data_IF_826143967212
#
_entry.id   IF_826143967212
#
_cell.length_a   1.000
_cell.length_b   1.000
_cell.length_c   1.000
_cell.angle_alpha   90.00
_cell.angle_beta   90.00
_cell.angle_gamma   90.00
#
_symmetry.space_group_name_H-M   'P 1'
#
loop_
_entity.id
_entity.type
_entity.pdbx_description
1 polymer ?
#
# COMPACT_ATOMS: atom_id res chain seq x y z
N UNK A 1 19.04 24.85 -5.07
CA UNK A 1 19.98 24.78 -6.19
C UNK A 1 20.60 24.11 -5.60
N UNK A 2 21.81 23.30 -5.98
CA UNK A 2 22.92 22.38 -5.68
C UNK A 2 23.98 23.11 -4.99
N UNK A 3 24.83 22.71 -4.28
CA UNK A 3 26.24 23.07 -3.87
C UNK A 3 26.91 22.10 -4.49
N UNK A 4 28.61 22.56 -4.19
CA UNK A 4 29.09 21.73 -4.60
C UNK A 4 29.85 20.72 -4.00
N UNK A 5 28.78 20.54 -3.16
CA UNK A 5 29.39 19.09 -2.66
C UNK A 5 27.57 18.29 -3.03
N UNK A 6 27.11 18.42 -3.81
CA UNK A 6 26.14 17.69 -4.57
C UNK A 6 24.93 17.86 -3.92
N UNK A 7 24.49 18.59 -2.90
CA UNK A 7 22.86 18.82 -1.74
C UNK A 7 22.18 19.76 -2.31
N UNK A 8 20.87 19.42 -2.38
CA UNK A 8 19.75 20.18 -2.59
C UNK A 8 19.40 21.11 -1.49
N UNK A 9 19.85 22.40 -2.24
CA UNK A 9 19.27 23.52 -1.08
C UNK A 9 17.95 24.18 -1.55
N UNK A 10 16.67 23.93 -0.66
CA UNK A 10 15.72 24.75 -1.31
C UNK A 10 15.79 25.63 0.10
N UNK A 11 15.52 27.40 0.02
CA UNK A 11 15.51 28.14 0.72
C UNK A 11 13.83 28.23 1.14
N UNK A 12 13.71 28.76 2.50
CA UNK A 12 12.04 28.99 3.08
C UNK A 12 12.91 30.72 3.20
N UNK A 13 12.05 31.22 2.61
CA UNK A 13 12.15 33.02 2.60
C UNK A 13 11.22 33.44 3.17
N UNK A 14 11.06 34.34 4.53
CA UNK A 14 10.92 35.10 5.39
C UNK A 14 10.03 35.77 5.09
N UNK A 15 8.49 36.33 5.02
CA UNK A 15 7.68 36.95 4.22
C UNK A 15 7.75 38.47 4.57
N UNK A 16 7.95 38.81 6.24
CA UNK A 16 7.80 40.06 6.83
C UNK A 16 9.20 40.57 7.11
N UNK A 17 10.51 40.41 6.90
CA UNK A 17 11.85 40.46 7.05
C UNK A 17 12.79 40.67 5.81
N UNK A 18 12.02 39.89 4.99
CA UNK A 18 13.15 39.42 3.51
C UNK A 18 14.59 38.88 3.57
N UNK A 19 14.27 38.53 4.80
CA UNK A 19 16.06 37.84 5.07
C UNK A 19 16.05 36.42 5.04
N UNK A 20 16.93 35.71 4.21
CA UNK A 20 17.02 34.01 3.71
C UNK A 20 18.20 33.76 4.77
N UNK A 21 17.36 32.91 5.85
CA UNK A 21 18.70 31.94 6.68
C UNK A 21 18.67 30.69 6.15
N UNK A 22 20.55 30.33 5.94
CA UNK A 22 19.75 29.27 5.49
C UNK A 22 19.79 27.76 6.23
N UNK A 23 18.82 26.83 5.92
CA UNK A 23 18.19 25.56 6.75
C UNK A 23 19.36 24.54 6.38
N UNK A 24 20.26 24.45 7.58
CA UNK A 24 21.21 23.26 7.46
C UNK A 24 20.26 21.87 7.84
N UNK A 25 19.90 21.02 6.91
CA UNK A 25 19.72 19.69 6.96
C UNK A 25 20.04 18.85 7.87
N UNK A 26 20.15 18.65 9.23
CA UNK A 26 21.62 17.49 10.11
C UNK A 26 20.37 16.34 9.86
N UNK A 27 21.27 15.49 9.23
CA UNK A 27 20.60 13.79 9.21
C UNK A 27 20.83 13.52 10.10
N UNK A 28 20.25 13.60 11.01
CA UNK A 28 20.36 12.47 12.55
C UNK A 28 20.52 11.19 11.91
N UNK A 29 21.83 11.15 12.01
CA UNK A 29 21.96 9.07 11.67
C UNK A 29 20.61 8.59 13.17
N UNK A 30 20.36 7.45 13.21
CA UNK A 30 19.57 7.06 14.24
C UNK A 30 20.51 6.14 15.12
N UNK A 31 21.04 7.15 16.56
CA UNK A 31 21.54 6.38 17.47
C UNK A 31 20.95 5.32 18.13
N UNK A 32 21.38 4.22 17.54
CA UNK A 32 21.32 2.71 18.06
C UNK A 32 22.06 3.17 18.89
N UNK A 33 21.44 2.43 19.99
CA UNK A 33 22.21 2.55 21.94
C UNK A 33 22.11 0.70 21.76
N UNK A 34 23.20 0.38 21.69
CA UNK A 34 23.96 -0.84 22.06
C UNK A 34 23.89 -0.82 23.55
N UNK A 35 23.31 -1.30 23.75
CA UNK A 35 23.68 -1.58 25.31
C UNK A 35 24.53 -2.81 25.43
N UNK A 36 25.45 -2.41 25.68
CA UNK A 36 26.29 -3.55 25.75
C UNK A 36 26.68 -4.02 27.62
N UNK A 37 25.97 -5.16 27.79
CA UNK A 37 25.94 -5.82 28.76
C UNK A 37 27.31 -6.20 29.36
N UNK A 38 27.90 -6.01 30.41
CA UNK A 38 29.39 -5.97 30.72
C UNK A 38 29.78 -7.43 31.24
N UNK A 39 28.97 -8.00 31.63
CA UNK A 39 28.80 -9.29 32.01
C UNK A 39 28.03 -10.46 31.65
N UNK A 40 28.44 -10.16 30.40
CA UNK A 40 28.11 -11.33 29.50
C UNK A 40 28.94 -12.32 29.05
N UNK A 41 28.84 -13.76 29.24
CA UNK A 41 30.07 -14.67 29.54
C UNK A 41 30.79 -14.53 27.71
N UNK A 42 31.81 -14.93 27.20
CA UNK A 42 31.91 -14.93 25.93
C UNK A 42 30.96 -15.93 25.04
N UNK A 43 30.10 -14.63 24.35
CA UNK A 43 29.83 -14.99 23.52
C UNK A 43 30.11 -15.24 21.82
N UNK A 44 30.59 -16.96 21.61
CA UNK A 44 31.12 -17.13 20.72
C UNK A 44 30.79 -16.39 19.38
N UNK A 45 31.29 -16.03 18.59
CA UNK A 45 31.11 -15.38 16.90
C UNK A 45 29.67 -15.95 16.51
N UNK A 46 28.84 -15.59 16.02
CA UNK A 46 27.72 -16.15 15.29
C UNK A 46 28.24 -16.87 14.52
N UNK A 47 29.37 -17.05 13.61
CA UNK A 47 29.73 -17.71 12.65
C UNK A 47 30.15 -19.27 12.79
N UNK A 48 30.35 -19.20 14.52
CA UNK A 48 31.28 -21.19 14.97
C UNK A 48 29.34 -21.52 15.29
N UNK A 49 28.26 -21.16 15.35
CA UNK A 49 26.98 -21.89 15.31
C UNK A 49 26.51 -22.79 14.50
N UNK A 50 26.38 -24.25 14.27
CA UNK A 50 26.04 -24.65 13.22
C UNK A 50 24.69 -23.76 13.18
N UNK A 51 24.47 -24.15 11.64
CA UNK A 51 23.79 -23.77 10.90
C UNK A 51 22.32 -24.13 11.29
N UNK A 52 21.13 -23.63 11.85
CA UNK A 52 19.63 -23.74 12.11
C UNK A 52 19.57 -24.85 11.02
N UNK A 53 18.98 -26.01 11.76
CA UNK A 53 18.92 -27.51 11.32
C UNK A 53 17.63 -26.91 10.39
N UNK A 54 17.19 -27.28 9.21
CA UNK A 54 15.98 -26.40 8.65
C UNK A 54 15.20 -26.87 9.17
N UNK A 55 14.05 -26.06 9.81
CA UNK A 55 13.19 -25.64 10.84
C UNK A 55 12.12 -26.43 9.82
N UNK A 56 11.60 -28.11 10.99
CA UNK A 56 10.76 -28.88 10.03
C UNK A 56 9.77 -28.17 9.47
N UNK A 57 8.93 -28.64 8.28
CA UNK A 57 8.00 -27.53 7.52
C UNK A 57 6.74 -27.31 7.85
N UNK A 58 6.51 -27.89 9.83
CA UNK A 58 5.48 -26.82 10.10
C UNK A 58 5.70 -25.93 11.09
N UNK A 59 6.84 -25.92 11.25
CA UNK A 59 7.06 -24.44 11.80
C UNK A 59 7.02 -23.14 10.98
N UNK A 60 7.64 -23.26 9.68
CA UNK A 60 7.32 -22.37 8.73
C UNK A 60 5.84 -22.16 8.32
N UNK A 61 4.87 -23.13 8.10
CA UNK A 61 3.83 -22.92 8.36
C UNK A 61 2.91 -22.12 9.77
N UNK A 62 3.34 -22.22 10.58
CA UNK A 62 3.03 -21.48 11.34
C UNK A 62 3.36 -20.16 11.52
N UNK A 63 4.64 -19.78 11.08
CA UNK A 63 5.32 -18.53 10.61
C UNK A 63 4.51 -17.35 10.11
N UNK A 64 3.93 -17.97 8.56
CA UNK A 64 3.26 -17.78 7.64
C UNK A 64 1.75 -17.52 7.84
N UNK A 65 1.19 -18.31 8.31
CA UNK A 65 -0.32 -18.65 9.52
C UNK A 65 -0.21 -17.16 10.17
N UNK A 66 0.48 -17.01 11.33
CA UNK A 66 0.44 -15.94 12.40
C UNK A 66 1.19 -14.08 11.40
N UNK A 67 1.83 -14.22 10.57
CA UNK A 67 1.84 -13.19 9.24
C UNK A 67 0.49 -12.61 8.66
N UNK A 68 -0.19 -14.09 8.68
CA UNK A 68 -1.79 -13.69 7.62
C UNK A 68 -2.71 -13.19 8.79
N UNK A 69 -2.39 -13.47 9.66
CA UNK A 69 -3.59 -13.00 10.59
C UNK A 69 -4.06 -11.55 11.16
N UNK A 70 -2.86 -10.50 10.78
CA UNK A 70 -2.67 -9.19 11.15
C UNK A 70 -2.76 -8.39 9.94
N UNK A 71 -3.18 -8.42 8.41
CA UNK A 71 -3.37 -8.33 7.64
C UNK A 71 -5.46 -8.86 7.42
N UNK A 72 -5.93 -7.91 8.34
CA UNK A 72 -7.54 -7.59 7.79
C UNK A 72 -7.52 -8.20 6.56
N UNK A 73 -8.53 -9.58 6.54
CA UNK A 73 -8.63 -9.88 5.65
C UNK A 73 -10.05 -8.84 4.89
N UNK A 74 -10.21 -8.14 3.80
CA UNK A 74 -11.15 -7.51 3.15
C UNK A 74 -11.74 -7.90 2.17
N UNK A 75 -13.46 -8.14 2.69
CA UNK A 75 -13.71 -8.67 1.54
C UNK A 75 -14.42 -7.87 0.74
N UNK A 76 -14.81 -7.79 -0.82
CA UNK A 76 -15.24 -7.17 -1.55
C UNK A 76 -16.72 -6.90 -1.69
N UNK A 77 -17.45 -6.26 -0.41
CA UNK A 77 -18.68 -6.31 -0.51
C UNK A 77 -19.34 -5.50 -1.96
N UNK A 78 -18.58 -4.72 -2.36
CA UNK A 78 -19.36 -3.99 -3.65
C UNK A 78 -19.32 -4.93 -4.91
N UNK A 79 -18.90 -6.43 -5.09
CA UNK A 79 -18.86 -7.08 -6.35
C UNK A 79 -20.93 -7.80 -5.82
N UNK A 80 -21.39 -7.83 -5.16
CA UNK A 80 -23.00 -8.27 -4.16
C UNK A 80 -23.37 -7.20 -5.88
N UNK A 81 -23.10 -5.92 -5.86
CA UNK A 81 -23.61 -4.77 -6.61
C UNK A 81 -23.49 -4.85 -7.89
N UNK A 82 -22.67 -5.32 -8.13
CA UNK A 82 -21.08 -4.98 -9.64
C UNK A 82 -21.49 -6.26 -10.31
N UNK A 83 -21.60 -7.49 -9.82
CA UNK A 83 -21.71 -8.91 -10.49
C UNK A 83 -22.20 -9.00 -11.89
N UNK A 84 -23.89 -8.28 -11.88
CA UNK A 84 -24.95 -8.68 -12.73
C UNK A 84 -24.42 -7.59 -14.42
N UNK A 85 -23.36 -6.59 -13.95
CA UNK A 85 -23.06 -6.23 -15.04
C UNK A 85 -21.92 -5.96 -16.61
N UNK A 86 -22.16 -6.10 -17.32
CA UNK A 86 -21.08 -6.78 -18.32
C UNK A 86 -20.34 -5.63 -18.54
N UNK A 87 -20.66 -4.02 -18.69
CA UNK A 87 -20.04 -3.80 -19.05
C UNK A 87 -19.51 -2.34 -17.50
N UNK A 88 -18.54 -1.80 -17.47
CA UNK A 88 -18.85 -0.11 -16.49
C UNK A 88 -19.90 0.62 -17.18
N UNK A 89 -20.34 0.83 -18.26
CA UNK A 89 -20.83 1.97 -18.36
C UNK A 89 -22.98 1.67 -18.13
N UNK A 90 -23.16 0.31 -18.24
CA UNK A 90 -24.42 0.07 -17.46
C UNK A 90 -24.48 0.16 -16.14
N UNK A 91 -23.00 -0.22 -15.36
CA UNK A 91 -23.23 -0.12 -13.91
C UNK A 91 -23.26 1.45 -13.43
N UNK A 92 -23.23 2.02 -14.25
CA UNK A 92 -23.04 3.82 -14.24
C UNK A 92 -24.17 4.33 -14.60
N UNK A 93 -25.16 4.15 -15.03
CA UNK A 93 -26.61 4.05 -15.33
C UNK A 93 -27.50 4.05 -13.67
N UNK A 94 -26.85 2.71 -13.43
CA UNK A 94 -27.73 2.85 -11.59
C UNK A 94 -27.06 3.22 -10.81
N UNK A 95 -25.75 3.14 -10.96
CA UNK A 95 -24.90 3.65 -9.93
C UNK A 95 -23.93 5.09 -10.30
N UNK A 96 -24.44 6.30 -10.97
CA UNK A 96 -23.81 7.08 -11.32
C UNK A 96 -22.32 7.99 -10.65
N UNK A 97 -22.64 7.70 -9.38
CA UNK A 97 -21.11 7.70 -8.76
C UNK A 97 -20.31 7.14 -8.87
N UNK A 98 -20.54 6.14 -8.96
CA UNK A 98 -19.10 5.04 -9.14
C UNK A 98 -18.19 5.25 -10.26
N UNK A 99 -18.27 6.33 -11.45
CA UNK A 99 -17.69 7.01 -11.89
C UNK A 99 -16.62 7.76 -11.56
N UNK A 100 -17.18 8.58 -10.82
CA UNK A 100 -16.60 9.73 -9.67
C UNK A 100 -15.81 9.08 -8.94
N UNK A 101 -16.20 8.23 -8.17
CA UNK A 101 -15.29 7.12 -7.32
C UNK A 101 -13.94 6.28 -7.76
N UNK A 102 -14.23 5.86 -8.99
CA UNK A 102 -13.08 5.08 -9.46
C UNK A 102 -12.46 6.07 -10.30
N UNK A 103 -12.49 7.21 -10.96
CA UNK A 103 -11.71 8.36 -11.28
C UNK A 103 -11.17 8.78 -10.16
N UNK A 104 -11.68 9.35 -8.86
CA UNK A 104 -10.87 10.07 -7.84
C UNK A 104 -9.82 8.72 -7.22
N UNK A 105 -10.19 7.46 -7.26
CA UNK A 105 -9.59 6.55 -6.88
C UNK A 105 -8.17 6.01 -8.07
N UNK A 106 -8.25 6.24 -8.34
CA UNK A 106 -7.38 6.08 -9.75
C UNK A 106 -6.49 7.19 -10.17
N UNK A 107 -6.74 8.29 -9.17
CA UNK A 107 -5.99 9.90 -9.38
C UNK A 107 -5.26 9.71 -8.17
N UNK A 108 -5.25 8.93 -6.95
CA UNK A 108 -4.18 9.03 -5.96
C UNK A 108 -3.48 7.87 -6.47
N UNK A 109 -2.13 9.04 -6.77
CA UNK A 109 -0.99 8.75 -6.88
C UNK A 109 -0.12 7.57 -5.77
N UNK A 110 -0.10 6.21 -6.03
CA UNK A 110 0.74 5.32 -5.40
C UNK A 110 2.18 5.15 -5.57
N UNK A 111 2.68 6.32 -6.23
CA UNK A 111 4.29 6.70 -6.88
C UNK A 111 4.60 5.57 -7.91
N UNK A 112 4.85 5.87 -8.86
CA UNK A 112 6.11 5.41 -9.65
C UNK A 112 4.70 4.49 -10.57
N UNK A 113 4.07 5.13 -10.95
CA UNK A 113 2.82 4.32 -11.99
C UNK A 113 3.36 4.77 -13.21
N UNK A 114 4.19 3.90 -14.25
CA UNK A 114 4.43 4.04 -15.49
C UNK A 114 3.62 3.94 -16.48
N UNK A 115 2.48 3.09 -16.22
CA UNK A 115 1.03 3.45 -16.99
C UNK A 115 -0.02 3.85 -15.93
N UNK A 116 -1.01 4.44 -16.42
CA UNK A 116 -2.34 4.57 -15.54
C UNK A 116 -2.77 3.71 -15.76
N UNK A 117 -3.41 3.09 -14.69
CA UNK A 117 -4.66 1.56 -14.29
C UNK A 117 -5.74 2.00 -14.84
N UNK A 118 -6.64 1.13 -15.98
CA UNK A 118 -7.95 1.82 -16.10
C UNK A 118 -8.84 1.13 -15.93
N UNK A 119 -9.92 2.05 -15.51
CA UNK A 119 -11.12 2.33 -14.90
C UNK A 119 -11.71 0.88 -14.85
N UNK A 120 -12.21 -0.17 -16.40
CA UNK A 120 -12.56 -0.91 -16.74
C UNK A 120 -11.80 -2.21 -16.38
N UNK A 121 -10.62 -2.16 -15.82
CA UNK A 121 -9.88 -3.46 -15.08
C UNK A 121 -9.99 -2.87 -14.08
N UNK A 122 -10.39 -1.98 -13.24
CA UNK A 122 -10.66 -2.40 -11.55
C UNK A 122 -12.04 -2.69 -11.83
N UNK A 123 -12.99 -1.99 -12.27
CA UNK A 123 -14.26 -2.75 -12.47
C UNK A 123 -14.31 -4.04 -12.61
N UNK A 124 -13.23 -4.83 -13.85
CA UNK A 124 -13.88 -6.22 -13.94
C UNK A 124 -12.82 -7.08 -12.37
N UNK A 125 -11.85 -6.33 -11.87
CA UNK A 125 -11.42 -7.05 -10.55
C UNK A 125 -12.56 -6.96 -9.94
N UNK A 126 -13.17 -6.11 -9.77
CA UNK A 126 -14.07 -5.47 -7.96
C UNK A 126 -15.32 -6.62 -8.39
N UNK A 127 -15.52 -7.24 -9.91
CA UNK A 127 -16.30 -8.18 -10.14
C UNK A 127 -15.93 -9.61 -9.78
N UNK A 128 -14.87 -10.07 -10.02
CA UNK A 128 -14.40 -11.20 -10.24
C UNK A 128 -13.53 -11.46 -8.65
N UNK A 129 -12.97 -10.76 -8.37
CA UNK A 129 -12.71 -10.85 -6.73
C UNK A 129 -13.64 -10.82 -5.35
N UNK A 130 -13.60 -12.01 -4.75
CA UNK A 130 -14.81 -12.12 -3.53
C UNK A 130 -13.30 -11.33 -2.49
N UNK A 131 -12.49 -11.53 -2.40
CA UNK A 131 -11.73 -11.13 -1.09
C UNK A 131 -10.63 -9.91 -1.95
N UNK A 132 -10.34 -8.71 -1.80
CA UNK A 132 -9.11 -8.12 -1.78
C UNK A 132 -8.39 -8.40 -1.31
N UNK A 133 -6.96 -8.93 -2.19
CA UNK A 133 -5.66 -9.27 -1.32
C UNK A 133 -4.51 -9.12 -2.69
N UNK A 134 -3.77 -8.29 -1.84
CA UNK A 134 -2.38 -8.53 -3.12
C UNK A 134 -2.10 -9.79 -4.24
N UNK A 135 -2.26 -11.01 -3.24
CA UNK A 135 -2.11 -12.06 -3.78
C UNK A 135 -3.16 -12.77 -4.66
N UNK A 136 -4.23 -12.30 -4.54
CA UNK A 136 -5.78 -12.78 -5.23
C UNK A 136 -5.35 -11.76 -6.38
N UNK A 137 -5.20 -10.25 -6.41
CA UNK A 137 -4.75 -9.69 -7.59
C UNK A 137 -3.64 -10.06 -8.40
N UNK A 138 -2.65 -10.30 -7.94
CA UNK A 138 -1.09 -10.99 -8.57
C UNK A 138 -2.20 -12.33 -9.79
N UNK A 139 -2.62 -13.33 -8.28
CA UNK A 139 -2.98 -14.62 -9.44
C UNK A 139 -4.11 -13.97 -10.62
N UNK A 140 -4.78 -12.69 -10.38
CA UNK A 140 -5.86 -12.83 -11.11
C UNK A 140 -4.76 -11.90 -12.95
N UNK A 141 -3.98 -10.94 -12.10
CA UNK A 141 -3.47 -9.69 -13.17
C UNK A 141 -2.37 -10.70 -14.12
N UNK A 142 -1.44 -11.10 -12.92
CA UNK A 142 0.01 -11.78 -13.49
C UNK A 142 1.02 -10.50 -13.04
N UNK A 143 0.23 -9.17 -11.88
CA UNK A 143 1.50 -8.38 -11.68
C UNK A 143 2.28 -8.88 -10.74
N UNK A 144 3.29 -7.54 -11.20
CA UNK A 144 4.74 -7.74 -10.07
C UNK A 144 3.59 -7.52 -8.59
N UNK A 145 4.63 -8.65 -7.22
CA UNK A 145 4.18 -7.95 -5.93
C UNK A 145 3.91 -6.77 -5.48
N UNK A 146 5.09 -6.02 -5.85
CA UNK A 146 4.70 -4.48 -5.56
C UNK A 146 3.45 -3.78 -6.18
N UNK A 147 3.22 -4.04 -7.05
CA UNK A 147 2.29 -3.10 -8.34
C UNK A 147 0.99 -3.62 -7.81
N UNK A 148 0.38 -5.42 -7.42
CA UNK A 148 -0.59 -5.71 -7.03
C UNK A 148 -0.89 -5.65 -5.30
N UNK A 149 0.36 -5.03 -4.42
CA UNK A 149 -0.11 -4.07 -3.26
C UNK A 149 -0.96 -2.86 -3.79
N UNK A 150 -0.53 -2.12 -4.51
CA UNK A 150 -0.77 -0.75 -4.96
C UNK A 150 -1.82 -0.77 -5.45
N UNK A 151 -1.86 -1.94 -6.60
CA UNK A 151 -3.87 -2.09 -6.69
C UNK A 151 -4.75 -2.82 -6.02
N UNK A 152 -4.38 -3.62 -4.84
CA UNK A 152 -5.35 -3.77 -3.70
C UNK A 152 -5.41 -2.84 -2.84
N UNK A 153 -4.49 -1.78 -2.49
CA UNK A 153 -4.85 -0.51 -1.86
C UNK A 153 -5.99 -0.04 -2.32
N UNK A 154 -6.02 0.67 -3.98
CA UNK A 154 -6.91 1.48 -4.36
C UNK A 154 -8.42 0.38 -4.76
N UNK A 155 -8.45 -0.69 -5.22
CA UNK A 155 -9.66 -1.05 -4.95
C UNK A 155 -10.43 -1.02 -3.45
N UNK A 156 -9.56 -1.28 -2.90
CA UNK A 156 -10.02 -1.11 -1.43
C UNK A 156 -10.79 -0.14 -1.17
N UNK A 157 -9.95 1.43 -1.48
CA UNK A 157 -10.42 2.59 -1.62
C UNK A 157 -12.51 2.65 -2.54
N UNK A 158 -11.94 2.06 -3.51
CA UNK A 158 -13.31 2.13 -4.58
C UNK A 158 -13.74 1.63 -3.83
N UNK A 159 -14.13 0.14 -2.93
CA UNK A 159 -14.94 -0.77 -2.15
C UNK A 159 -15.68 0.14 -1.22
N UNK A 160 -15.07 1.04 -0.52
CA UNK A 160 -15.03 1.75 1.13
C UNK A 160 -15.94 3.05 0.20
N UNK A 161 -15.40 3.65 -1.07
CA UNK A 161 -16.24 4.90 -1.92
C UNK A 161 -17.63 4.49 -2.14
N UNK A 162 -17.53 3.27 -2.63
CA UNK A 162 -18.78 3.13 -3.38
C UNK A 162 -19.94 2.56 -2.36
N UNK A 163 -18.99 2.14 -1.12
CA UNK A 163 -20.36 1.38 -0.07
C UNK A 163 -20.95 2.38 0.69
N UNK A 164 -19.98 4.00 0.94
CA UNK A 164 -20.74 5.08 1.59
C UNK A 164 -21.73 5.82 0.72
N UNK A 165 -21.02 5.69 -0.86
CA UNK A 165 -21.95 6.79 -2.09
C UNK A 165 -23.90 5.48 -1.81
N UNK A 166 -23.65 4.28 -1.44
CA UNK A 166 -25.12 3.65 -1.30
C UNK A 166 -25.54 4.01 -0.42
N UNK A 167 -24.83 4.11 0.59
CA UNK A 167 -25.23 4.42 1.61
C UNK A 167 -25.91 5.81 2.44
N UNK A 168 -25.16 6.61 1.47
CA UNK A 168 -25.83 8.09 1.40
C UNK A 168 -26.90 8.31 0.86
N UNK A 169 -27.12 7.79 -0.04
CA UNK A 169 -28.45 7.27 -1.59
C UNK A 169 -29.46 6.57 -0.27
N UNK A 170 -29.67 5.79 0.31
CA UNK A 170 -30.57 5.11 0.98
C UNK A 170 -31.48 6.21 1.94
N UNK A 171 -30.48 7.00 2.53
CA UNK A 171 -31.06 8.11 3.67
C UNK A 171 -31.62 10.15 3.46
N UNK A 172 -31.63 9.43 1.77
CA UNK A 172 -32.31 10.69 1.07
C UNK A 172 -33.40 10.14 0.03
#
# INVERSE_FOLDING_TARGET
>A
MFDESGRLQDAKINLETGEVAPHEYRRAAPKLKARRNPDAPDQEPFWTQPLPEIAAPEQAAKVIATADKSRKRFDNTAKVHLENYARLDDAREVYPGLDNILTGALALSMGGNTRPLRRNVMFMMLQSLEVISPMRVRELMGFSKPHSEKVAMVLRVIVTGFMRDLRQRREC
#
